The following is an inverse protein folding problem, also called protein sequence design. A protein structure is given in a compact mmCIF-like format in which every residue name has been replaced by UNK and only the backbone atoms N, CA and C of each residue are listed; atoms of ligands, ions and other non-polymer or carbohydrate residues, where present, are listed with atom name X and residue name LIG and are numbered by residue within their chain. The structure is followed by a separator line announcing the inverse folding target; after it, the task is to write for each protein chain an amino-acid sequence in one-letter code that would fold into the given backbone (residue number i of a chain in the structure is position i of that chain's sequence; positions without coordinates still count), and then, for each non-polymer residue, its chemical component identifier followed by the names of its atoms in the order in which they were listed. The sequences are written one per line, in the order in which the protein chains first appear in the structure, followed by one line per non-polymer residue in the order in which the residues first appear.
data_IF_754629985311
#
_entry.id   IF_754629985311
#
_cell.length_a   1.000
_cell.length_b   1.000
_cell.length_c   1.000
_cell.angle_alpha   90.00
_cell.angle_beta   90.00
_cell.angle_gamma   90.00
#
_symmetry.space_group_name_H-M   'P 1'
#
loop_
_entity.id
_entity.type
_entity.pdbx_description
1 polymer ?
#
# COMPACT_ATOMS: atom_id res chain seq x y z
N UNK A 1 14.02 26.29 26.84
CA UNK A 1 13.18 25.33 27.27
C UNK A 1 12.60 24.37 26.02
N UNK A 2 13.03 23.17 25.90
CA UNK A 2 12.37 22.17 24.41
C UNK A 2 11.65 21.07 24.73
N UNK A 3 10.70 20.79 23.33
CA UNK A 3 10.45 19.54 23.44
C UNK A 3 10.92 18.69 22.08
N UNK A 4 11.33 17.21 22.42
CA UNK A 4 11.03 16.82 20.91
C UNK A 4 9.84 15.34 20.67
N UNK A 5 9.14 16.05 19.60
CA UNK A 5 7.87 15.28 19.02
C UNK A 5 8.65 13.67 18.75
N UNK A 6 8.15 13.09 18.77
CA UNK A 6 8.53 11.36 18.71
C UNK A 6 7.32 10.44 18.29
N UNK A 7 7.75 8.86 18.41
CA UNK A 7 6.54 8.12 18.16
C UNK A 7 5.47 8.24 17.52
N UNK A 8 4.13 8.27 17.67
CA UNK A 8 3.10 7.70 16.82
C UNK A 8 2.86 9.84 15.97
N UNK A 9 2.98 10.60 17.25
CA UNK A 9 3.14 12.15 16.64
C UNK A 9 4.20 12.95 15.63
N UNK A 10 5.50 11.96 15.71
CA UNK A 10 6.40 12.04 14.77
C UNK A 10 6.11 11.50 13.25
N UNK A 11 5.35 10.12 13.61
CA UNK A 11 4.77 9.43 12.67
C UNK A 11 3.53 10.33 12.05
N UNK A 12 2.96 10.90 12.48
CA UNK A 12 2.09 12.18 11.61
C UNK A 12 2.00 13.07 11.62
N UNK A 13 3.30 13.30 11.65
CA UNK A 13 4.15 14.72 11.07
C UNK A 13 4.47 14.22 9.27
N UNK A 14 5.42 12.88 9.84
CA UNK A 14 5.98 12.76 8.20
C UNK A 14 4.93 11.97 7.30
N UNK A 15 3.08 11.80 8.16
CA UNK A 15 2.56 11.32 6.56
C UNK A 15 1.63 12.45 6.31
N UNK A 16 1.54 13.73 7.23
CA UNK A 16 1.00 14.87 6.20
C UNK A 16 1.78 15.51 5.64
N UNK A 17 3.10 15.53 5.83
CA UNK A 17 4.01 16.36 5.67
C UNK A 17 3.88 16.25 3.93
N UNK A 18 3.25 17.24 3.16
CA UNK A 18 3.88 17.12 1.72
C UNK A 18 5.62 17.45 1.20
N UNK A 19 6.05 18.16 2.19
CA UNK A 19 7.62 18.45 2.14
C UNK A 19 7.74 19.22 3.56
N UNK A 20 8.30 18.70 4.36
CA UNK A 20 8.81 18.29 5.75
C UNK A 20 10.67 18.37 4.86
N UNK A 21 10.45 19.85 4.86
CA UNK A 21 12.67 19.75 4.36
C UNK A 21 12.99 18.75 5.57
N UNK A 22 13.75 17.85 4.64
CA UNK A 22 14.00 16.84 5.29
C UNK A 22 15.65 17.41 5.10
N UNK A 23 16.22 18.20 4.51
CA UNK A 23 17.64 19.22 4.47
C UNK A 23 17.23 19.77 6.38
N UNK A 24 18.28 18.90 6.55
CA UNK A 24 18.86 19.11 7.91
C UNK A 24 19.49 20.77 8.00
N UNK A 25 18.51 21.97 8.15
CA UNK A 25 19.24 22.98 8.50
C UNK A 25 20.43 22.67 9.79
N UNK A 26 21.33 23.67 10.16
CA UNK A 26 22.24 23.57 10.92
C UNK A 26 22.20 22.10 12.72
N UNK A 27 22.98 21.28 12.40
CA UNK A 27 23.04 20.60 13.70
C UNK A 27 22.39 21.36 14.77
N UNK A 28 21.26 20.67 15.56
CA UNK A 28 20.56 21.13 16.41
C UNK A 28 21.15 21.16 17.68
N UNK A 29 21.38 22.13 18.66
CA UNK A 29 21.81 22.14 20.03
C UNK A 29 21.73 21.18 20.57
N UNK A 30 22.68 20.00 21.01
CA UNK A 30 22.24 18.81 21.93
C UNK A 30 22.01 19.14 23.37
N UNK A 31 22.28 20.44 23.61
CA UNK A 31 21.83 21.03 25.35
C UNK A 31 20.16 21.01 24.78
N UNK A 32 19.82 21.76 23.78
CA UNK A 32 18.16 21.57 23.58
C UNK A 32 17.77 20.53 24.08
N UNK A 33 18.42 19.36 22.93
CA UNK A 33 17.52 18.01 22.64
C UNK A 33 17.33 17.45 24.09
N UNK A 34 18.73 17.22 24.81
CA UNK A 34 19.08 16.28 25.93
C UNK A 34 18.36 17.18 27.37
N UNK A 35 18.31 18.30 27.01
CA UNK A 35 17.42 18.93 28.50
C UNK A 35 16.10 19.04 27.78
N UNK A 36 15.50 18.56 27.01
CA UNK A 36 14.03 18.78 26.69
C UNK A 36 12.73 18.48 28.04
N UNK A 37 12.25 19.28 27.97
CA UNK A 37 11.48 18.86 29.02
C UNK A 37 9.86 19.47 28.98
N UNK A 38 8.80 19.11 28.08
CA UNK A 38 7.25 19.27 28.01
C UNK A 38 7.18 20.02 29.14
N UNK A 39 6.85 21.46 29.09
CA UNK A 39 6.07 22.24 29.67
C UNK A 39 4.67 22.60 28.34
N UNK A 40 3.45 22.99 29.49
CA UNK A 40 2.34 23.75 29.02
C UNK A 40 2.57 24.18 27.80
N UNK A 41 3.16 25.42 27.46
CA UNK A 41 3.40 26.38 26.98
C UNK A 41 3.60 25.83 25.60
N UNK A 42 4.79 24.98 25.71
CA UNK A 42 5.45 24.11 24.49
C UNK A 42 4.46 23.24 24.05
N UNK A 43 3.83 22.60 24.88
CA UNK A 43 2.59 21.77 24.32
C UNK A 43 1.68 22.30 23.49
N UNK A 44 1.24 23.74 24.22
CA UNK A 44 -0.05 24.38 23.47
C UNK A 44 0.71 24.40 21.91
N UNK A 45 2.18 25.09 21.88
CA UNK A 45 2.79 25.61 20.66
C UNK A 45 2.83 24.50 19.88
N UNK A 46 3.13 23.20 20.22
CA UNK A 46 3.03 22.07 19.21
C UNK A 46 1.89 21.94 19.04
N UNK A 47 0.45 21.65 19.81
CA UNK A 47 -0.39 21.54 19.05
C UNK A 47 -1.13 22.31 18.30
N UNK A 48 -0.63 23.87 18.01
CA UNK A 48 -1.10 25.34 17.26
C UNK A 48 -0.15 24.20 16.09
N UNK A 49 0.88 24.17 16.22
CA UNK A 49 2.33 24.05 14.74
C UNK A 49 1.38 22.49 13.78
N UNK A 50 0.74 21.88 14.75
CA UNK A 50 0.50 20.26 14.19
C UNK A 50 -0.89 21.07 13.22
N UNK A 51 -2.03 21.52 14.08
CA UNK A 51 -2.86 22.12 13.20
C UNK A 51 -2.91 22.71 12.16
N UNK A 52 -1.70 23.87 12.45
CA UNK A 52 -1.49 25.13 11.20
C UNK A 52 -0.83 24.23 10.03
N UNK A 53 -0.39 23.09 10.27
CA UNK A 53 0.38 22.28 9.06
C UNK A 53 -0.76 20.65 8.88
N UNK A 54 -2.04 21.07 9.07
CA UNK A 54 -2.81 19.87 8.92
C UNK A 54 -2.70 18.51 9.27
N UNK A 55 -1.56 18.25 10.24
CA UNK A 55 -1.53 16.80 11.09
C UNK A 55 -2.66 16.50 11.97
N UNK A 56 -3.34 16.12 11.81
CA UNK A 56 -4.27 15.17 12.23
C UNK A 56 -3.84 14.03 13.08
N UNK A 57 -3.83 14.38 14.29
CA UNK A 57 -3.82 13.34 15.24
C UNK A 57 -5.07 12.58 15.74
N UNK A 58 -5.01 10.82 16.00
CA UNK A 58 -6.59 10.53 16.35
C UNK A 58 -7.13 11.26 17.12
N UNK A 59 -8.25 11.36 17.44
CA UNK A 59 -9.22 12.08 18.09
C UNK A 59 -8.79 11.81 19.87
N UNK A 60 -8.32 10.68 20.10
CA UNK A 60 -8.00 10.78 21.73
C UNK A 60 -6.05 10.59 21.81
N UNK A 61 -5.25 10.44 20.62
CA UNK A 61 -3.96 10.68 21.33
C UNK A 61 -3.21 11.93 21.54
N UNK A 62 -2.70 11.94 22.91
CA UNK A 62 -1.79 13.02 23.22
C UNK A 62 -1.18 12.89 22.44
N UNK A 63 -0.41 14.08 22.54
CA UNK A 63 1.09 14.33 21.68
C UNK A 63 2.25 13.71 22.76
N UNK A 64 3.16 12.72 21.83
CA UNK A 64 4.15 11.90 22.06
C UNK A 64 5.15 12.36 21.84
N UNK A 65 5.88 12.72 22.95
CA UNK A 65 7.26 13.00 22.87
C UNK A 65 8.31 12.18 24.00
N UNK A 66 9.89 12.92 23.29
CA UNK A 66 11.18 11.89 23.78
C UNK A 66 11.60 12.17 24.97
N UNK A 67 11.99 11.91 26.29
CA UNK A 67 12.96 12.65 27.01
C UNK A 67 14.41 11.94 27.09
N UNK A 68 15.25 12.22 27.68
CA UNK A 68 16.38 12.18 28.20
C UNK A 68 16.55 12.02 29.71
N UNK A 69 15.48 12.49 30.44
CA UNK A 69 15.87 12.45 31.75
C UNK A 69 14.48 11.83 32.40
N UNK A 70 14.17 11.14 33.26
CA UNK A 70 13.16 10.62 34.01
C UNK A 70 12.80 11.71 34.75
N UNK A 71 12.99 12.23 34.87
CA UNK A 71 12.79 13.69 36.03
C UNK A 71 12.38 14.58 34.98
N UNK A 72 12.44 14.57 33.82
CA UNK A 72 11.45 15.80 32.84
C UNK A 72 10.49 15.35 32.51
N UNK A 73 10.15 13.98 32.54
CA UNK A 73 9.10 13.12 32.31
C UNK A 73 8.01 13.89 32.92
N UNK A 74 6.75 14.17 32.47
CA UNK A 74 5.35 14.68 32.86
C UNK A 74 3.98 13.88 32.44
N UNK A 75 3.48 12.95 33.20
CA UNK A 75 2.25 12.77 33.24
C UNK A 75 1.46 13.60 32.65
N UNK A 76 0.68 14.26 31.89
CA UNK A 76 -0.64 15.46 31.61
C UNK A 76 -1.37 14.38 30.74
N UNK A 77 -2.13 14.63 30.38
CA UNK A 77 -3.71 13.89 29.96
C UNK A 77 -3.56 14.05 27.71
N UNK A 78 -2.74 15.36 27.65
CA UNK A 78 -2.41 15.91 26.37
C UNK A 78 -1.28 15.53 25.92
N UNK A 79 0.03 14.65 26.62
CA UNK A 79 1.20 14.60 26.53
C UNK A 79 1.25 12.85 27.33
N UNK A 80 2.13 12.31 26.17
CA UNK A 80 2.80 10.88 27.07
C UNK A 80 4.35 11.11 26.41
N UNK A 81 5.10 10.85 27.57
CA UNK A 81 6.75 10.92 27.51
C UNK A 81 7.11 9.81 27.35
N UNK A 82 8.24 9.63 26.14
CA UNK A 82 8.85 8.53 26.12
C UNK A 82 10.49 8.83 26.50
N UNK A 83 10.71 8.23 27.92
CA UNK A 83 12.07 8.06 28.52
C UNK A 83 13.27 7.41 27.56
N UNK A 84 13.90 7.79 26.77
CA UNK A 84 14.74 7.13 26.24
C UNK A 84 16.54 7.85 27.16
N UNK A 85 17.07 6.20 27.46
CA UNK A 85 18.13 5.86 28.49
C UNK A 85 18.96 5.88 27.05
N UNK A 86 19.40 5.47 25.52
CA UNK A 86 19.94 6.19 24.85
C UNK A 86 20.18 7.69 24.17
N UNK A 87 21.46 8.11 24.21
CA UNK A 87 21.36 9.75 23.40
C UNK A 87 21.81 8.95 21.62
N UNK A 88 21.08 10.07 21.09
CA UNK A 88 21.26 10.09 19.68
C UNK A 88 22.15 11.43 19.07
N UNK A 89 22.91 10.97 17.69
CA UNK A 89 23.56 12.24 17.50
C UNK A 89 22.48 13.33 17.19
N UNK A 90 23.08 14.69 17.83
CA UNK A 90 21.57 15.83 17.26
C UNK A 90 21.80 16.04 16.04
N UNK A 91 22.13 15.32 15.16
CA UNK A 91 22.25 15.14 13.38
C UNK A 91 20.38 14.04 13.17
N UNK A 92 19.92 13.78 14.29
CA UNK A 92 18.78 12.91 13.93
C UNK A 92 17.73 13.48 14.52
N UNK A 93 17.42 14.80 14.58
CA UNK A 93 16.30 15.45 15.46
C UNK A 93 16.50 16.93 14.48
N UNK A 94 15.11 17.42 13.64
CA UNK A 94 15.07 18.64 13.12
C UNK A 94 14.82 19.25 14.03
N UNK A 95 15.12 20.84 14.25
CA UNK A 95 13.83 21.69 14.41
C UNK A 95 12.97 22.35 13.29
N UNK A 96 11.49 22.34 13.82
CA UNK A 96 10.16 22.67 13.35
C UNK A 96 10.00 24.20 13.54
N UNK A 97 10.73 24.38 15.03
CA UNK A 97 10.09 25.69 14.92
C UNK A 97 11.08 25.75 16.44
N UNK A 98 11.61 26.99 16.83
CA UNK A 98 12.50 27.29 18.23
C UNK A 98 11.74 26.61 19.37
N UNK A 99 12.33 25.79 19.62
CA UNK A 99 12.31 25.10 20.75
C UNK A 99 11.28 23.67 20.69
N UNK A 100 11.14 23.36 19.73
CA UNK A 100 10.17 22.57 19.34
C UNK A 100 10.62 21.47 17.82
N UNK A 101 11.04 20.26 18.69
CA UNK A 101 12.27 19.37 17.70
C UNK A 101 11.09 18.25 17.47
N UNK A 102 11.62 18.12 16.58
CA UNK A 102 10.82 16.76 15.98
C UNK A 102 11.92 14.98 15.72
N UNK A 103 12.13 13.96 16.22
CA UNK A 103 13.29 12.78 15.64
C UNK A 103 12.98 12.73 14.22
N UNK A 104 14.76 12.69 13.85
CA UNK A 104 14.80 12.45 12.26
C UNK A 104 13.49 10.98 11.70
N UNK A 105 13.93 11.26 10.34
CA UNK A 105 13.06 9.77 9.98
C UNK A 105 13.24 8.40 10.22
N UNK A 106 14.70 8.04 10.62
CA UNK A 106 15.66 7.12 10.90
C UNK A 106 15.00 6.35 11.94
N UNK A 107 15.01 7.61 12.85
CA UNK A 107 14.78 7.45 14.25
C UNK A 107 13.50 6.85 14.99
N UNK A 108 12.71 8.24 13.72
CA UNK A 108 10.79 7.75 13.61
C UNK A 108 10.57 6.01 13.07
N UNK A 109 11.59 6.07 12.07
CA UNK A 109 11.40 4.84 12.09
C UNK A 109 11.33 3.32 13.00
N UNK A 110 12.46 3.93 13.84
CA UNK A 110 12.95 2.92 14.96
C UNK A 110 11.45 2.89 15.49
N UNK A 111 11.53 4.15 16.19
CA UNK A 111 10.72 4.28 17.06
C UNK A 111 9.26 3.53 16.95
N UNK A 112 8.63 3.52 15.61
CA UNK A 112 7.98 2.86 15.00
C UNK A 112 8.23 0.92 15.10
N UNK A 113 8.99 0.87 15.76
CA UNK A 113 8.95 -0.77 15.42
C UNK A 113 9.04 -1.09 17.26
N UNK A 114 8.68 0.02 17.92
CA UNK A 114 8.24 -0.41 19.41
C UNK A 114 6.75 -0.74 19.84
N UNK A 115 5.83 -0.14 18.71
CA UNK A 115 4.12 -0.21 19.04
C UNK A 115 3.56 -0.52 17.66
N UNK A 116 4.15 -0.43 16.67
CA UNK A 116 3.43 -1.43 15.56
C UNK A 116 4.02 -3.10 15.43
N UNK A 117 2.69 -3.51 14.81
CA UNK A 117 2.80 -4.96 14.50
C UNK A 117 3.87 -5.21 13.41
N UNK A 118 4.54 -6.57 13.08
CA UNK A 118 5.22 -6.65 11.85
C UNK A 118 5.07 -6.10 10.51
N UNK A 119 3.56 -6.62 10.37
CA UNK A 119 2.97 -6.17 8.99
C UNK A 119 2.95 -4.78 8.98
N UNK A 120 2.42 -4.12 9.72
CA UNK A 120 1.92 -2.62 9.85
C UNK A 120 3.42 -2.07 9.83
N UNK A 121 4.58 -2.32 10.59
CA UNK A 121 5.71 -1.64 10.47
C UNK A 121 6.41 -1.90 8.73
N UNK A 122 6.66 -3.05 7.98
CA UNK A 122 6.89 -3.01 6.82
C UNK A 122 5.38 -2.28 5.65
N UNK A 123 4.61 -1.92 6.17
CA UNK A 123 3.80 -0.68 5.08
C UNK A 123 4.16 0.37 5.47
N UNK A 124 4.19 0.29 6.86
CA UNK A 124 5.42 1.60 7.16
C UNK A 124 6.46 2.45 6.52
N UNK A 125 6.97 1.24 6.71
CA UNK A 125 8.83 1.28 5.84
C UNK A 125 8.83 1.47 4.41
N UNK A 126 7.69 0.93 3.51
CA UNK A 126 7.22 0.74 2.20
C UNK A 126 6.96 2.47 2.06
N UNK A 127 6.07 2.97 2.94
CA UNK A 127 5.51 4.52 2.84
C UNK A 127 6.57 5.42 3.02
N UNK A 128 7.66 5.25 4.07
CA UNK A 128 8.28 6.02 4.18
C UNK A 128 9.39 6.00 2.68
N UNK A 129 9.81 5.11 2.37
CA UNK A 129 11.07 4.62 1.34
C UNK A 129 10.15 4.54 -0.47
N UNK A 130 9.00 5.06 -0.17
CA UNK A 130 7.76 4.98 -1.70
C UNK A 130 7.71 6.52 -1.75
N UNK A 131 7.06 6.67 -3.36
CA UNK A 131 6.74 8.12 -3.61
C UNK A 131 5.25 8.69 -3.03
N UNK A 132 4.83 8.32 -2.13
CA UNK A 132 3.05 8.49 -1.95
C UNK A 132 3.60 8.61 -0.35
N UNK A 133 2.55 9.33 0.29
CA UNK A 133 1.95 9.46 1.69
C UNK A 133 0.66 9.15 1.88
N UNK A 134 0.12 8.43 2.81
CA UNK A 134 -1.22 7.84 3.08
C UNK A 134 -2.06 9.10 3.76
N UNK A 135 -1.17 10.02 4.55
CA UNK A 135 -1.70 11.34 4.98
C UNK A 135 -2.55 10.93 6.69
N UNK A 136 -2.82 11.52 7.46
CA UNK A 136 -3.68 11.38 8.73
C UNK A 136 -4.88 11.47 8.18
N UNK A 137 -5.46 9.91 8.48
CA UNK A 137 -6.80 9.79 8.26
C UNK A 137 -7.07 8.76 7.48
N UNK A 138 -8.36 7.98 7.96
CA UNK A 138 -9.09 6.91 7.39
C UNK A 138 -9.17 6.43 5.97
N UNK A 139 -9.06 7.68 5.41
CA UNK A 139 -9.10 7.44 3.62
C UNK A 139 -7.94 6.77 2.98
N UNK A 140 -8.86 6.06 1.55
CA UNK A 140 -7.70 5.29 0.65
C UNK A 140 -7.36 6.67 -0.29
N UNK A 141 -7.41 7.48 0.09
CA UNK A 141 -6.31 8.42 -0.80
C UNK A 141 -5.59 8.74 -0.46
N UNK A 142 -4.46 8.86 -1.20
CA UNK A 142 -2.61 9.05 -0.86
C UNK A 142 -2.16 10.45 -1.78
N UNK A 143 -1.38 11.06 -1.36
CA UNK A 143 -0.88 12.07 -2.47
C UNK A 143 0.45 11.43 -2.59
N UNK A 144 1.20 12.16 -3.84
CA UNK A 144 2.30 11.63 -4.38
C UNK A 144 3.28 12.81 -3.67
N UNK A 145 4.29 12.13 -3.30
CA UNK A 145 5.89 12.84 -2.47
C UNK A 145 7.03 12.52 -3.12
N UNK A 146 8.13 12.93 -2.76
CA UNK A 146 9.15 12.18 -3.06
C UNK A 146 9.51 11.22 -1.82
N UNK A 147 10.29 10.16 -2.00
CA UNK A 147 10.54 9.46 -0.63
C UNK A 147 11.24 10.20 0.36
N UNK A 148 11.07 9.66 1.67
CA UNK A 148 11.54 10.67 2.69
C UNK A 148 12.77 10.10 3.18
N UNK A 149 12.83 9.01 2.77
CA UNK A 149 14.00 8.17 3.20
C UNK A 149 14.57 6.79 2.07
N UNK A 150 14.86 5.97 2.47
CA UNK A 150 15.48 4.50 1.29
C UNK A 150 16.44 3.45 2.08
N UNK A 151 15.78 1.80 1.72
CA UNK A 151 15.71 1.29 2.65
C UNK A 151 17.14 0.83 2.56
N UNK A 152 18.27 1.33 2.12
CA UNK A 152 19.31 1.51 2.62
C UNK A 152 20.20 2.45 3.68
N UNK A 153 19.49 3.96 3.66
CA UNK A 153 19.89 4.75 4.42
C UNK A 153 19.18 4.11 6.30
N UNK A 154 18.09 3.43 6.04
CA UNK A 154 17.52 2.63 7.29
C UNK A 154 18.28 1.59 7.77
N UNK A 155 18.75 1.00 6.63
CA UNK A 155 19.77 -0.24 7.06
C UNK A 155 20.99 0.09 7.37
N UNK A 156 21.73 1.10 6.63
CA UNK A 156 22.55 2.09 7.65
C UNK A 156 22.51 2.48 9.04
N UNK A 157 21.14 2.56 9.35
CA UNK A 157 20.83 3.45 10.19
C UNK A 157 20.80 2.60 11.65
N UNK A 158 20.06 1.73 11.15
CA UNK A 158 20.27 -0.02 11.99
C UNK A 158 21.08 -0.62 12.38
N UNK A 159 21.73 -1.00 11.41
CA UNK A 159 23.29 -1.07 11.30
C UNK A 159 23.94 -0.69 12.39
N UNK A 160 24.57 0.50 12.55
CA UNK A 160 25.06 1.64 13.33
C UNK A 160 24.55 1.62 14.74
N UNK A 161 23.17 0.90 15.03
CA UNK A 161 22.93 1.12 16.61
C UNK A 161 23.83 -0.34 16.88
N UNK A 162 24.05 -0.13 18.58
CA UNK A 162 23.87 -1.28 19.27
C UNK A 162 22.72 -1.71 19.60
N UNK A 163 22.30 -2.85 21.18
CA UNK A 163 21.10 -3.08 21.46
C UNK A 163 20.14 -1.98 21.69
N UNK A 164 19.07 -1.93 21.58
CA UNK A 164 17.82 -0.58 21.83
C UNK A 164 16.83 -1.31 21.45
N UNK A 165 15.66 -0.58 21.77
CA UNK A 165 13.89 -1.21 21.81
C UNK A 165 13.50 -1.40 20.28
N UNK A 166 13.02 -2.17 19.89
CA UNK A 166 12.31 -2.22 18.51
C UNK A 166 13.60 -2.41 17.49
N UNK A 167 14.88 -2.62 17.74
CA UNK A 167 15.84 -3.17 16.40
C UNK A 167 15.81 -4.25 16.07
N UNK A 168 15.66 -5.31 17.01
CA UNK A 168 15.36 -6.37 16.20
C UNK A 168 14.57 -6.38 15.32
N UNK A 169 13.00 -6.43 15.53
CA UNK A 169 11.77 -5.91 14.90
C UNK A 169 12.04 -4.85 13.64
N UNK A 170 12.78 -3.54 13.48
CA UNK A 170 12.68 -2.96 13.08
C UNK A 170 14.41 -3.87 11.66
N UNK A 171 15.30 -4.42 12.29
CA UNK A 171 16.11 -4.89 11.18
C UNK A 171 15.49 -5.89 10.59
N UNK A 172 14.57 -6.75 10.87
CA UNK A 172 13.72 -7.74 10.65
C UNK A 172 12.72 -7.22 9.24
N UNK A 173 11.85 -6.32 9.64
CA UNK A 173 11.06 -5.60 8.83
C UNK A 173 11.58 -5.29 7.73
N UNK A 174 12.73 -4.78 7.78
CA UNK A 174 13.78 -3.35 6.51
C UNK A 174 14.01 -4.42 5.05
N UNK A 175 14.01 -5.96 5.61
CA UNK A 175 14.32 -6.95 4.76
C UNK A 175 13.47 -7.06 3.60
N UNK A 176 12.33 -6.85 3.62
CA UNK A 176 10.97 -6.88 2.85
C UNK A 176 10.58 -5.35 2.76
N UNK A 177 11.19 -4.95 2.29
CA UNK A 177 10.93 -3.06 1.81
C UNK A 177 11.15 -3.13 0.40
N UNK A 178 11.30 -2.74 -0.23
CA UNK A 178 11.49 -2.47 -1.38
C UNK A 178 11.48 -0.56 -1.20
N UNK A 179 12.08 0.18 -2.78
CA UNK A 179 12.50 1.61 -2.85
C UNK A 179 10.94 1.82 -3.69
N UNK A 180 11.03 3.08 -4.15
CA UNK A 180 9.92 3.69 -5.09
C UNK A 180 8.57 2.80 -5.64
N UNK A 181 7.88 2.28 -4.43
CA UNK A 181 6.34 2.05 -4.99
C UNK A 181 5.68 3.34 -4.60
N UNK A 182 4.96 3.42 -5.94
CA UNK A 182 4.22 4.99 -5.97
C UNK A 182 2.54 5.00 -5.58
N UNK A 183 2.37 4.06 -4.82
CA UNK A 183 0.86 4.00 -4.41
C UNK A 183 0.58 2.48 -3.45
N UNK A 184 -0.11 3.13 -2.65
CA UNK A 184 -0.59 2.21 -1.49
C UNK A 184 -0.77 0.51 -1.60
N UNK A 185 -1.43 0.73 -2.99
CA UNK A 185 -1.77 -0.57 -3.82
C UNK A 185 -0.52 -1.21 -4.43
N UNK A 186 0.30 -1.02 -5.02
CA UNK A 186 1.43 -1.56 -5.07
C UNK A 186 2.08 -1.93 -4.00
N UNK A 187 2.59 -1.00 -3.04
CA UNK A 187 2.95 -1.71 -1.77
C UNK A 187 2.09 -2.55 -1.37
N UNK A 188 0.97 -2.75 -0.85
CA UNK A 188 0.36 -4.14 -0.99
C UNK A 188 0.56 -5.33 -1.39
N UNK A 189 0.44 -5.34 -2.89
CA UNK A 189 0.55 -5.99 -3.49
C UNK A 189 2.31 -6.77 -3.68
N UNK A 190 2.93 -5.51 -3.60
CA UNK A 190 4.67 -6.31 -2.89
C UNK A 190 4.92 -6.66 -2.03
N UNK A 191 4.36 -6.15 -1.26
CA UNK A 191 3.92 -7.11 0.08
C UNK A 191 3.80 -8.35 0.24
N UNK A 192 2.54 -8.74 -0.54
CA UNK A 192 2.69 -10.00 -1.10
C UNK A 192 3.49 -11.04 -1.55
N UNK A 193 4.04 -10.50 -2.31
CA UNK A 193 5.69 -11.29 -3.38
C UNK A 193 6.86 -10.95 -2.28
N UNK A 194 7.14 -10.01 -1.79
CA UNK A 194 8.67 -10.43 -0.72
C UNK A 194 8.17 -10.58 1.10
N UNK A 195 7.24 -10.83 1.50
CA UNK A 195 6.83 -11.17 2.69
C UNK A 195 7.12 -12.61 3.28
N UNK A 196 7.77 -13.09 3.97
CA UNK A 196 8.06 -14.47 4.27
C UNK A 196 6.46 -15.71 4.52
N UNK A 197 6.76 -17.52 3.83
CA UNK A 197 5.68 -17.81 4.18
C UNK A 197 5.12 -18.15 4.89
N UNK A 198 5.83 -17.83 5.91
CA UNK A 198 5.01 -17.59 7.31
C UNK A 198 4.25 -16.91 7.52
N UNK A 199 4.17 -15.31 6.82
CA UNK A 199 3.39 -13.98 6.73
C UNK A 199 2.49 -14.59 5.82
N UNK A 200 2.26 -15.68 4.95
CA UNK A 200 1.66 -15.42 3.77
C UNK A 200 1.77 -15.07 2.23
N UNK A 201 3.42 -13.84 2.29
CA UNK A 201 3.96 -14.30 1.46
C UNK A 201 4.49 -14.78 0.50
N UNK A 202 5.09 -14.52 -0.93
CA UNK A 202 5.87 -15.73 -1.30
C UNK A 202 7.43 -15.55 -0.87
N UNK A 203 7.93 -15.04 -0.11
CA UNK A 203 9.26 -14.57 0.10
C UNK A 203 10.37 -14.31 -1.09
N UNK A 204 9.97 -13.84 -1.83
CA UNK A 204 10.81 -13.45 -3.63
C UNK A 204 11.74 -12.28 -2.83
N UNK A 205 13.11 -12.66 -2.95
CA UNK A 205 14.42 -11.90 -2.57
C UNK A 205 14.02 -10.81 -4.07
N UNK A 206 14.16 -11.04 -5.43
CA UNK A 206 14.86 -10.83 -6.17
C UNK A 206 13.85 -9.91 -6.74
N UNK A 207 13.53 -8.90 -6.50
CA UNK A 207 11.83 -7.89 -6.74
C UNK A 207 13.34 -6.42 -6.60
N UNK A 208 12.71 -5.69 -7.88
CA UNK A 208 13.27 -4.13 -7.36
C UNK A 208 11.60 -3.87 -8.55
N UNK A 209 11.23 -2.71 -7.29
CA UNK A 209 10.69 -1.34 -8.00
C UNK A 209 10.73 -0.20 -8.74
N UNK A 210 9.75 0.50 -9.30
CA UNK A 210 10.11 1.37 -10.41
C UNK A 210 11.14 0.88 -11.13
N UNK A 211 11.52 -0.38 -11.75
CA UNK A 211 12.74 -0.59 -12.29
C UNK A 211 12.56 -0.36 -13.75
N UNK A 212 13.70 0.55 -13.81
CA UNK A 212 13.49 1.15 -15.40
C UNK A 212 14.21 0.16 -16.38
N UNK A 213 13.69 0.08 -17.40
CA UNK A 213 14.45 -0.76 -18.72
C UNK A 213 14.17 0.20 -19.88
N UNK A 214 15.66 -0.21 -20.37
CA UNK A 214 15.53 0.78 -21.59
C UNK A 214 15.59 0.25 -22.80
N UNK A 215 14.49 0.06 -24.22
CA UNK A 215 13.94 0.12 -25.07
C UNK A 215 14.99 0.15 -26.28
N UNK A 216 15.49 -1.58 -26.10
CA UNK A 216 16.22 -2.08 -26.78
C UNK A 216 15.91 -2.01 -28.65
N UNK A 217 17.13 -2.33 -29.54
CA UNK A 217 17.08 -2.16 -30.99
C UNK A 217 15.62 -3.13 -31.99
N UNK A 218 15.85 -4.21 -30.84
CA UNK A 218 14.65 -4.98 -31.26
C UNK A 218 13.23 -4.66 -31.11
N UNK A 219 12.95 -3.97 -30.17
CA UNK A 219 11.59 -3.38 -29.80
C UNK A 219 11.62 -1.90 -29.90
N UNK A 220 12.48 -1.31 -30.62
CA UNK A 220 12.29 0.66 -31.17
C UNK A 220 11.29 0.27 -32.48
N UNK A 221 10.67 -0.75 -33.19
CA UNK A 221 9.82 -0.40 -34.00
C UNK A 221 8.67 -0.42 -33.51
N UNK A 222 8.50 -1.44 -32.30
CA UNK A 222 7.28 -1.63 -31.58
C UNK A 222 6.83 -0.22 -30.75
N UNK A 223 7.39 0.69 -30.27
CA UNK A 223 7.36 1.94 -29.68
C UNK A 223 7.78 3.08 -29.63
N UNK A 224 7.59 4.15 -30.03
CA UNK A 224 8.20 5.48 -29.39
C UNK A 224 8.87 5.50 -28.06
N UNK A 225 8.70 5.00 -27.19
CA UNK A 225 9.07 5.07 -25.69
C UNK A 225 10.47 4.71 -25.61
N UNK A 226 11.33 5.48 -25.43
CA UNK A 226 13.01 5.01 -25.07
C UNK A 226 13.05 4.32 -23.70
N UNK A 227 12.41 4.10 -22.73
CA UNK A 227 12.11 3.22 -21.84
C UNK A 227 10.65 3.10 -21.47
N UNK A 228 10.84 2.08 -20.49
CA UNK A 228 9.61 2.07 -19.53
C UNK A 228 9.68 1.38 -18.09
N UNK A 229 8.95 1.95 -17.31
CA UNK A 229 9.12 1.78 -16.02
C UNK A 229 8.20 0.03 -15.48
N UNK A 230 8.94 -0.97 -14.42
CA UNK A 230 7.57 -1.88 -14.10
C UNK A 230 7.95 -1.78 -12.61
N UNK A 231 6.59 -2.08 -12.52
CA UNK A 231 5.81 -1.66 -10.65
C UNK A 231 6.81 -2.78 -9.88
N UNK A 232 6.82 -4.29 -10.65
CA UNK A 232 7.36 -5.19 -9.42
C UNK A 232 7.86 -5.69 -10.49
N UNK A 233 9.15 -5.39 -10.76
CA UNK A 233 10.22 -6.45 -11.76
C UNK A 233 10.92 -7.94 -10.74
N UNK A 234 10.36 -8.71 -11.66
CA UNK A 234 11.01 -10.39 -10.71
C UNK A 234 12.59 -10.45 -11.33
N UNK A 235 13.79 -10.41 -11.00
CA UNK A 235 14.87 -10.93 -11.63
C UNK A 235 15.05 -12.36 -12.83
N UNK A 236 14.34 -13.34 -11.45
CA UNK A 236 14.90 -14.49 -11.56
C UNK A 236 13.52 -14.73 -12.73
N UNK A 237 12.90 -14.99 -12.76
CA UNK A 237 12.11 -14.75 -14.31
C UNK A 237 11.82 -13.90 -15.04
N UNK A 238 12.43 -12.97 -15.00
CA UNK A 238 12.54 -11.62 -15.88
C UNK A 238 11.05 -11.38 -16.32
N UNK A 239 9.91 -11.30 -15.00
CA UNK A 239 8.83 -10.41 -15.56
C UNK A 239 8.37 -9.75 -14.56
N UNK A 240 7.73 -8.58 -15.56
CA UNK A 240 7.06 -7.40 -14.75
C UNK A 240 5.92 -7.91 -14.02
N UNK A 241 5.45 -7.62 -12.83
CA UNK A 241 4.12 -7.69 -12.56
C UNK A 241 3.52 -6.69 -11.89
N UNK A 242 2.78 -6.20 -12.66
CA UNK A 242 2.23 -4.88 -12.83
C UNK A 242 0.70 -4.47 -12.10
N UNK A 243 0.20 -3.66 -11.69
CA UNK A 243 -0.89 -3.68 -10.99
C UNK A 243 -1.54 -2.69 -11.17
N UNK A 244 -2.63 -2.92 -12.08
CA UNK A 244 -3.88 -2.16 -12.53
C UNK A 244 -4.86 -1.65 -12.32
N UNK A 245 -4.50 -0.76 -11.23
CA UNK A 245 -6.19 0.20 -10.79
C UNK A 245 -7.27 0.46 -11.00
N UNK A 246 -6.89 1.34 -12.40
CA UNK A 246 -8.11 1.84 -13.37
C UNK A 246 -8.34 1.36 -14.66
N UNK A 247 -9.34 0.83 -14.92
CA UNK A 247 -10.09 0.18 -16.33
C UNK A 247 -9.96 1.50 -17.06
N UNK A 248 -9.21 2.22 -17.76
CA UNK A 248 -9.18 3.30 -18.85
C UNK A 248 -9.62 2.47 -20.08
N UNK A 249 -11.22 2.87 -19.89
CA UNK A 249 -12.06 2.63 -21.33
C UNK A 249 -12.07 2.77 -22.20
N UNK A 250 -10.93 3.75 -22.78
CA UNK A 250 -10.19 4.83 -23.99
C UNK A 250 -9.73 3.60 -24.83
N UNK A 251 -10.17 3.74 -26.05
CA UNK A 251 -9.28 2.59 -26.84
C UNK A 251 -7.48 3.09 -27.42
N UNK A 252 -7.56 4.49 -27.28
CA UNK A 252 -6.42 5.07 -27.25
C UNK A 252 -5.41 4.45 -26.17
N UNK A 253 -5.48 4.26 -24.70
CA UNK A 253 -4.94 3.45 -23.63
C UNK A 253 -4.80 2.25 -23.63
N UNK A 254 -5.31 1.53 -24.37
CA UNK A 254 -5.80 -0.13 -24.88
C UNK A 254 -4.28 -0.25 -25.94
N UNK A 255 -4.33 0.69 -26.64
CA UNK A 255 -3.64 1.06 -27.49
C UNK A 255 -2.08 0.87 -26.93
N UNK A 256 -1.93 1.97 -26.13
CA UNK A 256 -0.32 2.36 -25.58
C UNK A 256 -0.11 1.00 -24.93
N UNK A 257 -1.12 0.52 -23.74
CA UNK A 257 -0.81 -1.01 -22.93
C UNK A 257 -0.19 -2.07 -23.94
N UNK A 258 -0.70 -2.41 -25.07
CA UNK A 258 -0.33 -3.32 -25.65
C UNK A 258 0.64 -3.01 -26.69
N UNK A 259 0.93 -1.66 -27.17
CA UNK A 259 2.47 -1.46 -27.24
C UNK A 259 3.51 -1.61 -26.59
N UNK A 260 2.91 -1.49 -25.03
CA UNK A 260 4.11 -1.97 -24.48
C UNK A 260 4.37 -2.78 -24.09
N UNK A 261 3.41 -3.79 -24.17
CA UNK A 261 3.54 -5.21 -23.84
C UNK A 261 4.25 -5.82 -25.24
N UNK A 262 4.06 -6.06 -25.97
CA UNK A 262 4.72 -6.35 -27.25
C UNK A 262 5.99 -5.82 -27.36
N UNK A 263 6.24 -4.42 -26.88
CA UNK A 263 7.68 -4.03 -27.17
C UNK A 263 8.94 -4.70 -25.58
N UNK A 264 7.75 -4.88 -24.63
CA UNK A 264 8.29 -5.72 -23.05
C UNK A 264 8.82 -7.00 -23.68
N UNK A 265 7.50 -7.80 -24.06
CA UNK A 265 7.64 -9.09 -24.20
C UNK A 265 9.05 -9.20 -25.79
N UNK A 266 9.08 -8.62 -26.47
CA UNK A 266 10.28 -9.02 -27.89
C UNK A 266 11.36 -8.54 -27.24
N UNK A 267 11.63 -8.19 -25.83
CA UNK A 267 12.71 -7.98 -25.16
C UNK A 267 13.02 -9.20 -24.09
N UNK A 268 12.36 -9.85 -24.19
CA UNK A 268 12.24 -11.49 -23.61
C UNK A 268 11.42 -11.38 -22.19
N UNK A 269 10.80 -9.90 -21.67
CA UNK A 269 10.13 -9.43 -20.40
C UNK A 269 9.06 -10.75 -20.39
N UNK A 270 8.67 -11.23 -19.45
CA UNK A 270 7.08 -11.16 -19.06
C UNK A 270 6.65 -10.61 -18.61
N UNK A 271 5.32 -10.33 -18.93
CA UNK A 271 4.37 -9.93 -18.06
C UNK A 271 3.18 -10.25 -17.10
N UNK A 272 3.13 -9.62 -15.91
CA UNK A 272 1.40 -10.37 -15.58
C UNK A 272 0.79 -9.31 -15.04
N UNK A 273 -0.35 -8.86 -15.56
CA UNK A 273 -1.21 -7.78 -14.62
C UNK A 273 -1.81 -8.34 -13.84
N UNK A 274 -2.16 -7.75 -12.65
CA UNK A 274 -2.68 -7.20 -11.80
C UNK A 274 -3.93 -6.47 -11.71
N UNK A 275 -5.48 -7.02 -11.75
CA UNK A 275 -6.01 -6.01 -12.05
C UNK A 275 -6.68 -6.24 -10.34
N UNK A 276 -7.45 -4.61 -10.25
CA UNK A 276 -8.25 -4.25 -9.24
C UNK A 276 -9.31 -5.27 -8.36
N UNK A 277 -9.54 -6.03 -9.49
CA UNK A 277 -10.49 -7.05 -9.61
C UNK A 277 -10.29 -8.27 -9.16
N UNK A 278 -8.94 -8.92 -9.90
CA UNK A 278 -8.13 -10.08 -9.24
C UNK A 278 -7.35 -9.70 -8.19
N UNK A 279 -7.07 -8.24 -7.80
CA UNK A 279 -6.75 -8.68 -6.12
C UNK A 279 -7.66 -8.58 -5.19
N UNK A 280 -9.05 -7.71 -5.73
CA UNK A 280 -9.84 -7.90 -4.38
C UNK A 280 -10.74 -9.19 -4.50
N UNK A 281 -10.71 -9.80 -5.59
CA UNK A 281 -11.49 -11.12 -5.41
C UNK A 281 -10.42 -12.27 -5.16
N UNK A 282 -11.01 -13.14 -3.70
CA UNK A 282 -10.27 -14.26 -3.55
C UNK A 282 -9.62 -15.06 -4.95
N UNK A 283 -10.55 -15.74 -5.26
CA UNK A 283 -10.34 -16.79 -6.33
C UNK A 283 -9.63 -16.36 -7.47
N UNK A 284 -9.75 -14.95 -8.00
CA UNK A 284 -9.07 -14.75 -9.14
C UNK A 284 -7.56 -14.08 -9.02
N UNK A 285 -7.50 -13.76 -7.30
CA UNK A 285 -5.86 -13.54 -6.66
C UNK A 285 -5.71 -14.62 -6.37
N UNK A 286 -6.11 -15.86 -6.05
CA UNK A 286 -5.14 -17.43 -6.07
C UNK A 286 -4.61 -17.44 -7.32
N UNK A 287 -5.67 -17.36 -8.65
CA UNK A 287 -5.20 -18.04 -10.02
C UNK A 287 -3.66 -16.98 -10.14
N UNK A 288 -3.64 -15.62 -10.03
CA UNK A 288 -2.25 -14.84 -9.83
C UNK A 288 -1.55 -14.79 -9.40
N UNK A 289 -1.56 -14.87 -8.07
CA UNK A 289 -0.41 -15.70 -7.48
C UNK A 289 0.35 -17.20 -7.80
N UNK A 290 -0.56 -17.94 -8.47
CA UNK A 290 -0.12 -19.34 -8.51
C UNK A 290 0.60 -18.86 -9.83
N UNK A 291 0.39 -18.13 -11.13
CA UNK A 291 1.14 -18.14 -11.86
C UNK A 291 2.18 -17.45 -11.74
N UNK A 292 2.14 -16.49 -10.96
CA UNK A 292 4.01 -15.78 -10.09
C UNK A 292 4.63 -16.49 -9.61
N UNK A 293 3.74 -17.80 -8.82
CA UNK A 293 4.44 -18.89 -8.33
C UNK A 293 4.91 -19.94 -9.32
N UNK A 294 4.43 -20.35 -10.54
CA UNK A 294 4.84 -21.22 -11.55
C UNK A 294 6.45 -20.26 -12.02
N UNK A 295 6.10 -19.02 -12.61
CA UNK A 295 7.29 -18.47 -12.85
C UNK A 295 8.28 -18.46 -12.19
N UNK A 296 8.33 -18.02 -10.95
CA UNK A 296 9.26 -18.07 -9.68
C UNK A 296 9.96 -19.88 -9.89
N UNK A 297 9.21 -20.47 -9.99
CA UNK A 297 9.80 -21.76 -9.45
C UNK A 297 9.41 -22.33 -8.58
N UNK A 298 8.00 -21.38 -7.73
CA UNK A 298 8.12 -21.71 -6.44
C UNK A 298 7.03 -22.97 -6.50
N UNK A 299 7.46 -24.45 -5.86
CA UNK A 299 6.73 -25.71 -5.77
C UNK A 299 6.06 -25.30 -4.75
N UNK A 300 4.29 -25.83 -4.62
CA UNK A 300 3.26 -26.13 -4.03
C UNK A 300 3.81 -26.91 -2.43
N UNK A 301 4.44 -27.78 -2.77
CA UNK A 301 5.52 -29.05 -1.80
C UNK A 301 5.76 -28.23 -0.92
N UNK A 302 6.63 -26.96 -1.22
CA UNK A 302 7.27 -25.96 0.07
C UNK A 302 6.86 -25.22 0.65
N UNK A 303 5.49 -24.75 0.20
CA UNK A 303 4.78 -24.04 1.54
C UNK A 303 4.51 -24.71 2.35
N UNK A 304 3.85 -23.63 3.47
CA UNK A 304 3.52 -24.00 4.55
C UNK A 304 2.13 -25.19 4.17
N UNK A 305 1.55 -26.30 5.38
CA UNK A 305 0.19 -26.71 4.69
C UNK A 305 -0.93 -25.60 5.19
N UNK A 306 -0.69 -24.88 5.63
CA UNK A 306 -1.79 -23.89 6.38
C UNK A 306 -1.58 -22.23 5.40
N UNK A 307 -0.62 -22.28 4.12
CA UNK A 307 -0.52 -21.07 3.30
C UNK A 307 -1.31 -20.84 2.54
N UNK A 308 -2.18 -21.06 2.18
CA UNK A 308 -3.54 -20.80 1.43
C UNK A 308 -4.41 -19.89 2.52
N UNK A 309 -4.79 -20.14 4.02
CA UNK A 309 -5.19 -19.43 4.74
C UNK A 309 -4.11 -18.26 5.16
N UNK A 310 -3.25 -18.44 5.58
CA UNK A 310 -2.05 -17.61 5.38
C UNK A 310 -2.15 -16.43 4.86
N UNK A 311 -2.33 -16.65 3.58
CA UNK A 311 -1.66 -15.75 2.44
C UNK A 311 -3.18 -14.79 1.78
N UNK A 312 -4.53 -15.87 2.71
CA UNK A 312 -5.80 -14.88 2.63
C UNK A 312 -5.52 -14.15 3.70
N UNK A 313 -5.20 -14.50 4.90
CA UNK A 313 -5.26 -13.09 5.80
C UNK A 313 -4.16 -12.40 5.86
N UNK A 314 -3.26 -12.32 5.00
CA UNK A 314 -2.16 -11.38 4.35
C UNK A 314 -2.73 -10.22 3.57
N UNK A 315 -4.00 -11.08 2.88
CA UNK A 315 -4.64 -9.97 1.35
C UNK A 315 -5.51 -9.28 2.25
N UNK A 316 -5.97 -10.25 2.95
CA UNK A 316 -6.93 -8.86 4.03
C UNK A 316 -6.48 -7.74 4.62
N UNK A 317 -5.35 -8.12 5.10
CA UNK A 317 -4.56 -6.96 5.98
C UNK A 317 -4.36 -5.80 4.96
N UNK A 318 -3.69 -6.20 3.99
CA UNK A 318 -3.09 -5.14 3.11
C UNK A 318 -3.86 -4.50 2.11
N UNK A 319 -5.31 -4.92 1.97
CA UNK A 319 -6.37 -4.44 1.67
C UNK A 319 -7.50 -3.56 2.93
N UNK A 320 -7.35 -4.10 3.90
CA UNK A 320 -7.86 -3.61 4.98
C UNK A 320 -8.69 -1.92 4.87
N UNK A 321 -7.53 -1.48 4.40
CA UNK A 321 -8.34 0.38 4.07
C UNK A 321 -9.27 0.14 3.15
N UNK A 322 -9.05 -0.26 1.89
CA UNK A 322 -10.05 -0.44 0.70
C UNK A 322 -11.14 -0.91 1.19
N UNK A 323 -11.34 -1.91 1.56
CA UNK A 323 -12.28 -2.73 2.13
C UNK A 323 -13.22 -2.07 3.44
N UNK A 324 -12.24 -1.16 4.49
CA UNK A 324 -13.05 0.05 4.92
C UNK A 324 -13.77 0.84 4.39
N UNK A 325 -13.21 1.66 3.44
CA UNK A 325 -13.79 2.46 2.85
C UNK A 325 -14.72 2.16 1.71
N UNK A 326 -14.75 1.04 1.28
CA UNK A 326 -15.80 0.55 0.55
C UNK A 326 -17.38 0.67 1.10
N UNK A 327 -16.81 -0.27 2.76
CA UNK A 327 -17.56 -0.21 3.22
C UNK A 327 -18.71 1.26 4.08
N UNK A 328 -17.73 2.24 4.27
CA UNK A 328 -18.05 3.22 4.19
C UNK A 328 -18.94 4.16 3.42
N UNK A 329 -18.70 3.82 2.08
CA UNK A 329 -18.87 4.95 1.31
C UNK A 329 -20.36 3.94 1.04
N UNK A 330 -20.65 2.56 0.93
CA UNK A 330 -21.44 1.91 1.08
C UNK A 330 -22.64 2.25 1.95
N UNK A 331 -21.98 2.07 3.19
CA UNK A 331 -23.27 2.98 4.55
C UNK A 331 -23.84 4.50 3.99
N UNK A 332 -22.96 5.09 3.58
CA UNK A 332 -23.18 6.68 3.14
C UNK A 332 -24.49 6.88 2.03
N UNK A 333 -24.09 5.78 1.38
CA UNK A 333 -24.77 5.54 -0.08
C UNK A 333 -26.26 5.05 0.46
N UNK A 334 -26.48 4.04 1.42
CA UNK A 334 -27.90 3.80 1.66
C UNK A 334 -28.43 4.63 2.78
N UNK A 335 -27.71 5.56 4.06
CA UNK A 335 -28.27 6.22 4.31
C UNK A 335 -28.62 7.58 3.61
N UNK A 336 -28.33 8.03 2.59
CA UNK A 336 -28.28 9.48 1.36
C UNK A 336 -30.01 8.66 0.94
N UNK A 337 -30.23 7.23 0.20
CA UNK A 337 -31.31 6.75 0.28
C UNK A 337 -31.85 6.84 0.91
N UNK A 338 -31.84 6.37 2.30
CA UNK A 338 -33.24 6.66 3.08
C UNK A 338 -33.51 7.81 3.30
N UNK A 339 -32.50 8.87 3.53
CA UNK A 339 -32.89 10.22 3.70
C UNK A 339 -33.49 11.01 2.63
N UNK A 340 -33.53 10.65 1.35
CA UNK A 340 -34.28 10.80 -0.13
C UNK A 340 -35.14 10.38 0.07
N UNK A 341 -35.72 9.20 0.50
CA UNK A 341 -37.05 8.50 0.49
C UNK A 341 -37.85 9.33 1.35
N UNK A 342 -37.00 9.52 2.70
CA UNK A 342 -37.62 9.98 3.51
C UNK A 342 -38.24 11.49 3.07
N UNK A 343 -37.39 12.48 2.60
CA UNK A 343 -37.68 13.65 2.10
C UNK A 343 -38.86 13.69 1.40
N UNK A 344 -38.93 12.07 -0.19
CA UNK A 344 -40.16 12.69 -0.86
C UNK A 344 -41.27 12.20 -0.24
N UNK A 345 -41.50 11.34 0.91
CA UNK A 345 -42.47 11.11 1.38
C UNK A 345 -43.14 12.35 2.23
N UNK A 346 -42.54 12.71 2.73
CA UNK A 346 -42.61 13.91 3.79
C UNK A 346 -42.68 15.24 2.63
N UNK A 347 -42.71 15.18 1.16
CA UNK A 347 -42.88 16.16 0.28
C UNK A 347 -44.61 15.45 -0.36
N UNK A 348 -44.77 14.30 -0.87
CA UNK A 348 -45.75 13.84 -0.79
C UNK A 348 -47.08 14.08 0.24
N UNK A 349 -46.78 13.75 0.95
CA UNK A 349 -47.69 14.59 2.31
C UNK A 349 -48.02 15.95 2.43
N UNK A 350 -46.98 16.72 2.60
CA UNK A 350 -47.11 18.27 2.36
C UNK A 350 -48.37 18.54 1.29
N UNK A 351 -48.06 17.51 -0.04
CA UNK A 351 -48.46 18.30 -1.30
C UNK A 351 -49.93 17.52 -1.44
N UNK A 352 -50.22 16.76 -0.22
CA UNK A 352 -52.00 16.04 -0.51
C UNK A 352 -51.71 14.82 -0.92
N UNK A 353 -50.72 13.96 -1.54
CA UNK A 353 -50.89 12.87 -2.46
C UNK A 353 -51.15 12.42 -1.33
N UNK A 354 -51.98 11.12 -1.60
CA UNK A 354 -52.30 10.05 -1.04
C UNK A 354 -51.33 8.72 -1.53
N UNK A 355 -50.93 7.57 -0.66
CA UNK A 355 -49.96 6.62 -0.62
C UNK A 355 -50.84 5.77 -1.58
N UNK A 356 -51.87 5.82 -2.04
CA UNK A 356 -52.69 4.47 -2.58
C UNK A 356 -52.47 5.27 -4.05
N UNK A 357 -52.08 5.80 -4.74
CA UNK A 357 -51.67 6.25 -6.13
C UNK A 357 -50.94 5.05 -7.06
N UNK A 358 -51.36 4.47 -8.00
CA UNK A 358 -50.45 3.22 -8.05
C UNK A 358 -49.07 3.88 -9.13
N UNK A 359 -49.27 4.82 -9.78
CA UNK A 359 -47.88 5.84 -10.49
C UNK A 359 -47.40 6.03 -9.48
N UNK A 360 -46.97 5.90 -8.13
CA UNK A 360 -45.79 6.00 -7.24
C UNK A 360 -45.08 4.62 -6.79
N UNK A 361 -45.26 2.96 -7.34
CA UNK A 361 -44.57 2.37 -6.74
C UNK A 361 -43.91 1.40 -8.51
N UNK A 362 -43.84 2.32 -9.26
CA UNK A 362 -42.65 2.20 -10.25
C UNK A 362 -41.18 2.56 -9.68
N UNK A 363 -40.76 2.36 -8.40
CA UNK A 363 -39.53 2.43 -8.14
C UNK A 363 -38.37 1.91 -9.60
N UNK A 364 -37.60 3.11 -10.06
CA UNK A 364 -36.89 2.34 -11.18
C UNK A 364 -36.27 1.22 -10.74
N UNK A 365 -36.46 0.19 -11.22
CA UNK A 365 -35.79 -1.05 -11.00
C UNK A 365 -34.19 -0.75 -10.71
N UNK A 366 -33.36 -1.36 -9.93
CA UNK A 366 -32.11 -0.68 -9.94
C UNK A 366 -32.00 -2.04 -10.49
N UNK A 367 -31.53 -1.77 -11.82
CA UNK A 367 -30.71 -3.10 -12.87
C UNK A 367 -29.81 -3.24 -12.31
N UNK A 368 -29.94 -4.82 -11.64
CA UNK A 368 -28.93 -5.58 -11.05
C UNK A 368 -27.93 -5.89 -12.32
N UNK A 369 -26.71 -4.92 -11.61
CA UNK A 369 -25.52 -5.58 -12.16
C UNK A 369 -25.12 -7.14 -12.21
N UNK A 370 -25.84 -7.62 -12.98
CA UNK A 370 -26.10 -9.19 -13.00
C UNK A 370 -24.66 -9.66 -13.46
N UNK A 371 -24.15 -10.21 -12.47
CA UNK A 371 -23.07 -11.10 -12.33
C UNK A 371 -23.60 -12.26 -13.58
N UNK A 372 -23.03 -12.05 -15.16
CA UNK A 372 -23.38 -12.55 -16.30
C UNK A 372 -22.69 -13.75 -15.76
N UNK A 373 -22.91 -14.97 -15.44
CA UNK A 373 -22.22 -16.24 -15.29
C UNK A 373 -22.55 -16.48 -16.98
N UNK A 374 -21.24 -17.35 -17.42
CA UNK A 374 -21.33 -17.48 -18.96
C UNK A 374 -21.93 -18.88 -19.06
N UNK A 375 -22.80 -18.72 -20.28
CA UNK A 375 -23.94 -19.81 -20.71
C UNK A 375 -22.97 -21.04 -20.67
N UNK A 376 -23.00 -22.28 -20.17
CA UNK A 376 -23.10 -23.54 -20.40
C UNK A 376 -23.37 -24.31 -21.94
N UNK A 377 -22.84 -24.51 -23.09
CA UNK A 377 -23.62 -24.90 -24.49
C UNK A 377 -24.55 -25.88 -24.35
N UNK A 378 -25.61 -26.24 -23.97
CA UNK A 378 -26.64 -27.75 -24.05
C UNK A 378 -26.21 -28.33 -24.78
N UNK A 379 -25.70 -29.41 -24.88
CA UNK A 379 -25.55 -30.30 -25.59
C UNK A 379 -26.99 -30.69 -26.19
N UNK A 380 -27.03 -30.71 -27.85
CA UNK A 380 -28.49 -30.68 -28.69
C UNK A 380 -27.51 -32.06 -29.76
N UNK A 381 -27.61 -33.37 -29.63
CA UNK A 381 -27.55 -34.93 -30.13
C UNK A 381 -28.07 -34.13 -31.74
N UNK A 382 -27.41 -34.48 -32.29
CA UNK A 382 -27.91 -35.04 -34.25
C UNK A 382 -27.09 -36.04 -34.74
N UNK A 383 -27.70 -37.03 -34.95
CA UNK A 383 -26.61 -38.19 -35.59
C UNK A 383 -26.42 -38.07 -36.63
N UNK A 384 -25.47 -39.00 -37.16
CA UNK A 384 -25.55 -39.42 -38.90
C UNK A 384 -24.22 -39.51 -39.14
N UNK A 385 -23.68 -40.69 -39.54
CA UNK A 385 -22.93 -41.39 -40.88
C UNK A 385 -21.56 -40.76 -40.78
N UNK A 386 -20.81 -42.00 -40.68
CA UNK A 386 -19.83 -42.71 -41.57
C UNK A 386 -20.05 -42.51 -42.73
N UNK A 387 -19.51 -42.85 -44.16
CA UNK A 387 -18.32 -44.29 -43.59
C UNK A 387 -16.42 -44.00 -44.25
N UNK A 388 -15.92 -44.54 -43.85
CA UNK A 388 -14.93 -45.06 -44.38
C UNK A 388 -13.80 -44.34 -45.39
N UNK A 389 -12.17 -44.66 -45.23
CA UNK A 389 -11.97 -45.27 -45.19
C UNK A 389 -10.01 -45.07 -46.16
N UNK A 390 -9.18 -45.95 -45.52
CA UNK A 390 -7.82 -46.15 -45.90
C UNK A 390 -6.77 -45.40 -45.30
N UNK A 391 -6.07 -46.14 -44.65
CA UNK A 391 -4.70 -47.11 -44.49
C UNK A 391 -3.72 -46.48 -45.88
N UNK A 392 -2.35 -46.80 -45.08
CA UNK A 392 -1.25 -46.84 -45.50
C UNK A 392 -0.42 -45.44 -44.92
N UNK A 393 0.70 -45.63 -44.71
CA UNK A 393 1.62 -46.98 -44.69
C UNK A 393 3.24 -46.07 -44.19
N UNK A 394 3.92 -47.09 -43.51
CA UNK A 394 4.91 -46.73 -42.81
C UNK A 394 6.48 -46.57 -43.65
N UNK A 395 6.99 -45.59 -43.48
CA UNK A 395 8.46 -45.70 -43.61
C UNK A 395 9.39 -44.86 -43.07
N UNK A 396 10.34 -45.28 -42.45
CA UNK A 396 12.25 -45.08 -42.44
C UNK A 396 12.46 -43.59 -42.03
N UNK A 397 13.08 -43.72 -40.40
CA UNK A 397 14.37 -43.04 -41.04
C UNK A 397 15.82 -43.73 -41.68
N UNK A 398 17.01 -43.66 -41.57
CA UNK A 398 17.53 -42.39 -41.01
C UNK A 398 18.81 -41.66 -41.65
N UNK A 399 19.22 -40.81 -41.18
CA UNK A 399 20.81 -40.34 -40.87
C UNK A 399 20.83 -39.22 -39.94
#
# INVERSE_FOLDING_TARGET
MSIVLSHTTAKAVYQAARSVSTEVSEPCSPAAIYGSRPTGTLLDAAAAWLTKHDVALDSNESLEVMVFDRRNARYAMNCRCHVSSKRFSSSRFIELREGIFIVGIELCALQAATYLSFRELVEYYFELCGAYSLGTGSSTSYTERIALTSTERLKQFFNSLARCDGLALARKAIQYVRDGCRSPMETAFVMMLTLPKSEGGLGIKGIETDYEVQVTAAAKNLTRRKKFFMDAYLKKSRTDVEYNGFYHDAEEDRAIDEERKNALASMGYGIITVSRHSFMHASAFVRVMEAIQRKEGIRPSRLPKDFKIMQEDLRQFVLRRFIKEKKRIQKQLCQDSEERQRIDLEKAMLEGITLDDPTINEAPAIDDMQTAEPDSPSCAQRSGRTPEGRVFGAGNKPD
#
